data_IF_623878613030
#
_entry.id   IF_623878613030
#
_cell.length_a   1.000
_cell.length_b   1.000
_cell.length_c   1.000
_cell.angle_alpha   90.00
_cell.angle_beta   90.00
_cell.angle_gamma   90.00
#
_symmetry.space_group_name_H-M   'P 1'
#
loop_
_entity.id
_entity.type
_entity.pdbx_description
1 polymer ?
#
# COMPACT_ATOMS: atom_id res chain seq x y z
N UNK A 1 -65.03 77.50 17.01
CA UNK A 1 -64.31 77.21 18.45
C UNK A 1 -63.02 76.07 18.50
N UNK A 2 -61.88 76.25 18.97
CA UNK A 2 -60.98 75.29 18.88
C UNK A 2 -60.94 74.33 20.44
N UNK A 3 -60.67 73.37 19.69
CA UNK A 3 -59.83 72.60 21.17
C UNK A 3 -58.56 71.96 20.38
N UNK A 4 -58.07 72.48 20.57
CA UNK A 4 -56.35 71.65 21.16
C UNK A 4 -56.44 69.88 21.57
N UNK A 5 -55.58 69.29 20.71
CA UNK A 5 -55.59 68.02 20.98
C UNK A 5 -54.28 67.45 21.01
N UNK A 6 -53.54 67.19 22.60
CA UNK A 6 -52.02 66.49 22.83
C UNK A 6 -51.36 65.80 22.20
N UNK A 7 -50.56 65.63 21.74
CA UNK A 7 -49.78 64.00 20.71
C UNK A 7 -49.12 63.72 22.41
N UNK A 8 -48.78 62.16 22.41
CA UNK A 8 -47.84 61.50 23.34
C UNK A 8 -46.80 61.37 22.46
N UNK A 9 -45.44 61.54 23.38
CA UNK A 9 -44.29 61.30 23.04
C UNK A 9 -44.03 59.67 23.28
N UNK A 10 -43.73 59.23 21.91
CA UNK A 10 -42.93 57.74 21.18
C UNK A 10 -41.23 57.91 22.07
N UNK A 11 -41.19 57.49 23.01
CA UNK A 11 -40.19 56.99 23.48
C UNK A 11 -39.12 55.80 22.56
N UNK A 12 -38.46 56.09 21.37
CA UNK A 12 -37.74 55.29 20.86
C UNK A 12 -36.35 54.58 22.13
N UNK A 13 -36.76 53.16 22.14
CA UNK A 13 -35.89 52.52 22.72
C UNK A 13 -34.92 52.15 21.72
N UNK A 14 -33.58 52.46 21.24
CA UNK A 14 -32.67 52.15 20.28
C UNK A 14 -32.03 50.36 21.31
N UNK A 15 -32.31 49.45 21.04
CA UNK A 15 -31.82 48.42 21.78
C UNK A 15 -30.20 48.10 20.46
N UNK A 16 -29.15 48.14 21.48
CA UNK A 16 -27.52 47.88 20.60
C UNK A 16 -27.80 46.60 20.55
N UNK A 17 -27.42 46.07 19.35
CA UNK A 17 -27.17 44.88 19.02
C UNK A 17 -25.93 44.69 18.98
N UNK A 18 -25.33 43.80 20.23
CA UNK A 18 -24.13 43.18 20.66
C UNK A 18 -23.67 42.33 19.89
N UNK A 19 -23.11 42.60 17.96
CA UNK A 19 -22.30 41.57 17.24
C UNK A 19 -20.94 40.34 18.23
N UNK A 20 -21.78 39.62 18.23
CA UNK A 20 -20.25 38.84 18.79
C UNK A 20 -19.77 38.79 17.58
N UNK A 21 -18.20 38.64 17.87
CA UNK A 21 -17.69 38.06 16.73
C UNK A 21 -17.77 36.52 16.57
N UNK A 22 -17.88 35.94 15.59
CA UNK A 22 -17.89 34.82 15.29
C UNK A 22 -16.80 34.87 14.87
N UNK A 23 -15.88 33.82 15.68
CA UNK A 23 -14.31 33.47 15.91
C UNK A 23 -14.27 32.34 14.85
N UNK A 24 -14.22 32.54 13.75
CA UNK A 24 -13.75 31.30 12.54
C UNK A 24 -12.53 30.79 12.48
N UNK A 25 -13.02 29.12 13.85
CA UNK A 25 -12.40 28.14 13.51
C UNK A 25 -11.16 28.26 12.41
N UNK A 26 -10.38 28.73 12.55
CA UNK A 26 -9.30 28.49 11.37
C UNK A 26 -8.77 27.09 11.43
N UNK A 27 -9.73 26.10 10.23
CA UNK A 27 -9.18 25.03 10.37
C UNK A 27 -7.38 25.06 10.12
N UNK A 28 -6.37 24.46 11.01
CA UNK A 28 -4.98 24.18 10.93
C UNK A 28 -4.95 23.59 9.40
N UNK A 29 -4.04 24.42 8.46
CA UNK A 29 -3.81 24.16 7.13
C UNK A 29 -3.03 22.73 6.78
N UNK A 30 -2.34 22.41 8.31
CA UNK A 30 -1.06 21.67 8.42
C UNK A 30 -1.77 19.86 8.31
N UNK A 31 -0.93 19.78 6.90
CA UNK A 31 -1.24 18.31 6.73
C UNK A 31 -1.37 17.78 7.93
N UNK A 32 -2.45 16.59 7.94
CA UNK A 32 -2.64 15.23 8.72
C UNK A 32 -1.50 14.28 8.60
N UNK A 33 -0.56 14.46 9.62
CA UNK A 33 0.97 13.78 10.18
C UNK A 33 -0.26 12.35 11.04
N UNK A 34 0.63 11.58 10.93
CA UNK A 34 -0.09 10.26 11.85
C UNK A 34 0.94 10.16 12.80
N UNK A 35 0.62 9.46 13.86
CA UNK A 35 0.54 9.79 15.26
C UNK A 35 0.81 8.29 15.92
N UNK A 36 1.72 8.08 16.30
CA UNK A 36 2.04 6.73 17.23
C UNK A 36 1.01 6.53 17.37
N UNK A 37 -0.04 7.14 18.39
CA UNK A 37 -1.78 6.61 19.02
C UNK A 37 -2.64 6.59 17.87
N UNK A 38 -2.14 6.88 16.83
CA UNK A 38 -3.06 6.66 15.20
C UNK A 38 -2.99 5.20 15.03
N UNK A 39 -2.01 4.42 15.19
CA UNK A 39 -1.67 3.30 15.04
C UNK A 39 -2.25 2.15 15.07
N UNK A 40 -3.18 1.34 14.03
CA UNK A 40 -3.50 0.75 14.39
C UNK A 40 -3.02 -0.63 15.11
N UNK A 41 -3.50 -1.00 15.80
CA UNK A 41 -3.35 -2.05 16.75
C UNK A 41 -2.62 -2.96 16.14
N UNK A 42 -1.57 -3.67 15.66
CA UNK A 42 -1.34 -5.03 15.26
C UNK A 42 -1.51 -5.85 15.58
N UNK A 43 -2.48 -6.23 14.45
CA UNK A 43 -3.20 -8.11 14.44
C UNK A 43 -1.92 -9.07 14.72
N UNK A 44 -1.76 -9.70 15.58
CA UNK A 44 -1.16 -10.66 15.76
C UNK A 44 -1.72 -11.56 16.13
N UNK A 45 -1.16 -13.17 15.58
CA UNK A 45 -1.91 -14.31 15.71
C UNK A 45 -2.73 -14.71 14.48
N UNK A 46 -3.53 -15.86 14.84
CA UNK A 46 -4.86 -16.30 14.32
C UNK A 46 -6.13 -15.40 14.23
N UNK A 47 -6.21 -14.55 13.09
CA UNK A 47 -7.33 -14.39 13.26
C UNK A 47 -8.19 -15.07 12.89
N UNK A 48 -9.76 -15.21 13.06
CA UNK A 48 -10.86 -15.87 12.02
C UNK A 48 -10.58 -15.49 10.60
N UNK A 49 -10.70 -15.90 9.68
CA UNK A 49 -10.54 -16.56 8.62
C UNK A 49 -9.28 -16.60 7.90
N UNK A 50 -7.86 -15.81 8.41
CA UNK A 50 -6.83 -16.06 7.30
C UNK A 50 -6.41 -17.91 7.43
N UNK A 51 -5.71 -18.31 6.49
CA UNK A 51 -5.36 -19.36 6.27
C UNK A 51 -3.33 -19.08 6.18
N UNK A 52 -3.29 -20.21 6.28
CA UNK A 52 -1.81 -20.39 5.99
C UNK A 52 -1.18 -20.68 4.41
N UNK A 53 -0.66 -19.70 3.65
CA UNK A 53 0.06 -20.08 2.33
C UNK A 53 1.40 -20.56 2.34
N UNK A 54 2.38 -20.68 3.62
CA UNK A 54 3.73 -21.17 4.03
C UNK A 54 3.63 -21.80 4.95
N UNK A 55 4.43 -23.27 4.87
CA UNK A 55 4.31 -24.11 5.80
C UNK A 55 5.66 -24.00 6.52
N UNK A 56 6.46 -22.96 6.07
CA UNK A 56 7.43 -22.68 6.38
C UNK A 56 8.79 -23.75 6.07
N UNK A 57 8.64 -24.61 5.86
CA UNK A 57 9.91 -26.29 5.43
C UNK A 57 9.69 -26.00 3.80
N UNK A 58 8.55 -25.93 2.77
CA UNK A 58 8.78 -26.44 1.29
C UNK A 58 8.09 -25.28 0.44
N UNK A 59 8.21 -24.73 -0.67
CA UNK A 59 7.72 -24.49 -1.26
C UNK A 59 6.82 -24.90 -2.39
N UNK A 60 6.01 -25.96 -1.56
CA UNK A 60 4.45 -26.46 -1.92
C UNK A 60 3.53 -25.47 -2.03
N UNK A 61 3.11 -25.76 -3.21
CA UNK A 61 2.03 -24.40 -3.63
C UNK A 61 2.59 -23.18 -4.21
N UNK A 62 3.86 -22.75 -4.78
CA UNK A 62 4.52 -21.82 -5.14
C UNK A 62 5.61 -22.42 -5.89
N UNK A 63 5.79 -21.36 -6.73
CA UNK A 63 6.39 -21.72 -8.18
C UNK A 63 7.49 -20.58 -9.12
N UNK A 64 8.84 -21.08 -8.96
CA UNK A 64 9.70 -19.88 -8.83
C UNK A 64 11.13 -20.55 -9.78
N UNK A 65 11.63 -20.01 -10.09
CA UNK A 65 13.07 -20.98 -10.72
C UNK A 65 13.84 -21.11 -9.33
N UNK A 66 14.42 -22.53 -9.08
CA UNK A 66 14.72 -23.14 -8.11
C UNK A 66 16.47 -22.39 -7.64
N UNK A 67 16.85 -21.55 -8.61
CA UNK A 67 18.24 -20.72 -8.85
C UNK A 67 18.24 -19.83 -7.96
N UNK A 68 17.16 -19.07 -7.87
CA UNK A 68 17.27 -17.79 -7.19
C UNK A 68 15.84 -18.02 -5.81
N UNK A 69 15.21 -18.85 -5.89
CA UNK A 69 13.71 -19.44 -4.34
C UNK A 69 14.42 -20.42 -3.70
N UNK A 70 14.65 -20.48 -2.75
CA UNK A 70 14.57 -21.73 -1.35
C UNK A 70 14.01 -21.41 -0.22
N UNK A 71 13.79 -22.28 0.68
CA UNK A 71 13.56 -22.13 2.12
C UNK A 71 15.07 -22.59 2.94
N UNK A 72 14.63 -21.62 3.79
CA UNK A 72 15.73 -21.40 4.74
C UNK A 72 15.40 -20.76 6.29
N UNK A 73 15.51 -21.64 6.96
CA UNK A 73 15.41 -21.26 8.28
C UNK A 73 13.99 -20.66 8.79
N UNK A 74 12.99 -21.53 8.01
CA UNK A 74 11.37 -21.34 8.40
C UNK A 74 11.24 -19.84 7.12
N UNK A 75 11.84 -18.99 6.56
CA UNK A 75 11.64 -18.34 5.57
C UNK A 75 11.80 -18.96 4.06
N UNK A 76 11.02 -18.18 3.49
CA UNK A 76 11.04 -18.08 1.90
C UNK A 76 12.44 -17.06 1.47
N UNK A 77 13.16 -17.40 0.76
CA UNK A 77 14.34 -17.01 0.27
C UNK A 77 14.37 -16.40 -1.10
N UNK A 78 14.30 -15.29 -1.50
CA UNK A 78 14.57 -15.16 -2.90
C UNK A 78 16.57 -14.33 -3.02
N UNK A 79 16.92 -14.65 -3.56
CA UNK A 79 18.59 -14.45 -3.54
C UNK A 79 18.95 -14.18 -5.20
N UNK A 80 19.87 -12.87 -5.47
CA UNK A 80 20.59 -13.01 -6.20
C UNK A 80 22.07 -13.00 -5.58
N UNK A 81 23.07 -13.56 -6.48
CA UNK A 81 24.26 -13.99 -5.77
C UNK A 81 25.24 -13.10 -6.53
N UNK A 82 26.61 -12.62 -7.06
CA UNK A 82 27.39 -12.15 -8.05
C UNK A 82 27.22 -13.18 -9.12
N UNK A 83 27.18 -14.39 -9.01
CA UNK A 83 27.22 -15.84 -9.79
C UNK A 83 25.64 -15.83 -10.74
N UNK A 84 24.34 -15.60 -10.21
CA UNK A 84 23.41 -15.69 -10.28
C UNK A 84 22.59 -13.93 -10.56
N UNK A 85 23.60 -13.04 -11.06
CA UNK A 85 23.03 -12.20 -11.50
C UNK A 85 21.70 -11.88 -13.16
N UNK A 86 20.79 -11.71 -12.79
CA UNK A 86 19.62 -11.24 -13.68
C UNK A 86 19.58 -10.17 -14.63
N UNK A 87 19.14 -10.52 -15.64
CA UNK A 87 18.43 -9.42 -16.74
C UNK A 87 17.55 -9.07 -16.83
N UNK A 88 16.43 -9.15 -16.11
CA UNK A 88 14.98 -8.95 -15.85
C UNK A 88 14.40 -9.53 -14.66
N UNK A 89 13.71 -8.99 -14.28
CA UNK A 89 12.23 -9.24 -12.87
C UNK A 89 12.19 -10.49 -12.94
N UNK A 90 12.43 -11.70 -12.04
CA UNK A 90 12.03 -12.78 -11.76
C UNK A 90 10.67 -13.02 -10.69
N UNK A 91 9.61 -14.16 -10.24
CA UNK A 91 9.04 -13.97 -9.22
C UNK A 91 8.94 -15.31 -9.15
N UNK A 92 8.89 -15.55 -7.19
CA UNK A 92 8.08 -16.79 -7.42
C UNK A 92 6.51 -16.49 -6.63
N UNK A 93 5.92 -17.47 -7.27
CA UNK A 93 4.17 -17.50 -7.69
C UNK A 93 3.69 -17.95 -6.71
N UNK A 94 2.65 -17.96 -6.27
CA UNK A 94 2.01 -18.52 -5.06
C UNK A 94 0.20 -19.30 -6.17
N UNK A 95 0.19 -20.36 -6.07
CA UNK A 95 -0.26 -21.59 -7.48
C UNK A 95 -1.70 -22.05 -6.40
N UNK A 96 -2.22 -21.68 -5.44
CA UNK A 96 -3.70 -21.83 -4.72
C UNK A 96 -4.40 -21.37 -4.66
N UNK A 97 -4.64 -20.40 -5.79
CA UNK A 97 -5.75 -19.54 -6.35
C UNK A 97 -5.31 -18.23 -7.18
N UNK A 98 -6.85 -17.52 -7.31
CA UNK A 98 -7.12 -15.84 -8.06
C UNK A 98 -7.22 -15.01 -7.31
N UNK A 99 -7.08 -14.37 -6.18
CA UNK A 99 -7.88 -14.14 -4.90
C UNK A 99 -8.24 -12.54 -5.53
N UNK A 100 -9.89 -12.26 -5.60
CA UNK A 100 -9.90 -11.09 -5.84
C UNK A 100 -10.29 -9.99 -5.09
N UNK A 101 -11.13 -10.26 -4.05
CA UNK A 101 -11.48 -9.12 -2.45
C UNK A 101 -10.74 -10.43 -1.23
N UNK A 102 -9.27 -9.52 -0.94
CA UNK A 102 -8.72 -10.75 -0.09
C UNK A 102 -7.83 -9.53 1.09
N UNK A 103 -7.40 -9.92 2.71
CA UNK A 103 -6.21 -9.63 2.99
C UNK A 103 -5.30 -10.71 3.06
N UNK A 104 -3.75 -10.06 2.81
CA UNK A 104 -2.87 -10.62 2.56
C UNK A 104 -1.94 -10.03 3.83
N UNK A 105 -1.36 -10.64 4.89
CA UNK A 105 -0.48 -10.61 5.84
C UNK A 105 1.04 -11.72 5.58
N UNK A 106 2.08 -10.31 5.67
CA UNK A 106 3.62 -11.62 5.63
C UNK A 106 4.49 -10.36 5.80
N UNK A 107 5.09 -11.48 6.65
CA UNK A 107 6.84 -10.96 7.56
C UNK A 107 7.81 -11.12 6.62
N UNK A 108 8.79 -9.66 6.07
CA UNK A 108 9.19 -9.93 5.65
C UNK A 108 10.73 -8.71 5.59
N UNK A 109 11.69 -9.59 5.72
CA UNK A 109 13.31 -8.17 5.21
C UNK A 109 13.92 -8.97 4.39
N UNK A 110 15.03 -7.67 4.04
CA UNK A 110 15.83 -7.21 2.88
C UNK A 110 17.17 -6.58 3.30
N UNK A 111 17.91 -6.84 2.53
CA UNK A 111 19.78 -6.64 2.34
C UNK A 111 19.58 -4.80 1.93
N UNK A 112 20.55 -4.29 2.46
CA UNK A 112 20.08 -2.48 2.49
C UNK A 112 20.76 -2.52 0.92
N UNK A 113 20.78 -3.25 0.10
CA UNK A 113 20.45 -3.12 -1.59
C UNK A 113 19.60 -3.38 -2.04
N UNK A 114 18.79 -4.67 -1.73
CA UNK A 114 18.31 -5.51 -2.40
C UNK A 114 16.59 -4.28 -2.85
N UNK A 115 16.06 -4.67 -3.75
CA UNK A 115 14.66 -4.50 -4.48
C UNK A 115 13.59 -5.06 -4.53
N UNK A 116 12.56 -5.70 -4.25
CA UNK A 116 11.47 -6.91 -4.00
C UNK A 116 10.29 -5.88 -4.01
N UNK A 117 9.26 -6.81 -4.33
CA UNK A 117 7.69 -6.60 -3.80
C UNK A 117 6.85 -7.35 -3.84
N UNK A 118 5.65 -7.42 -3.70
CA UNK A 118 4.37 -8.12 -2.98
C UNK A 118 3.42 -8.01 -4.16
N UNK A 119 3.46 -8.98 -5.57
CA UNK A 119 2.51 -8.48 -6.38
C UNK A 119 1.59 -9.28 -6.15
N UNK A 120 -0.06 -8.66 -6.52
CA UNK A 120 -1.21 -9.02 -6.60
C UNK A 120 -2.24 -8.59 -7.35
N UNK A 121 -3.22 -9.22 -7.50
CA UNK A 121 -4.04 -9.12 -8.84
C UNK A 121 -3.40 -9.52 -10.23
N UNK A 122 -2.48 -10.12 -9.97
CA UNK A 122 -1.09 -10.22 -11.48
C UNK A 122 -1.41 -11.55 -11.93
N UNK A 123 -0.78 -11.58 -13.64
CA UNK A 123 -0.81 -12.04 -14.09
C UNK A 123 0.53 -12.76 -14.79
N UNK A 124 0.78 -13.61 -14.93
CA UNK A 124 2.08 -14.34 -15.65
C UNK A 124 2.25 -13.68 -17.28
N UNK A 125 2.96 -12.85 -17.62
CA UNK A 125 3.29 -12.73 -18.88
C UNK A 125 4.70 -13.30 -19.60
N UNK A 126 5.11 -13.20 -20.81
CA UNK A 126 5.81 -13.04 -21.67
C UNK A 126 7.10 -12.57 -20.94
N UNK A 127 8.90 -12.37 -21.57
CA UNK A 127 9.42 -11.42 -21.03
C UNK A 127 10.51 -11.28 -21.81
N UNK A 128 10.15 -10.38 -22.62
CA UNK A 128 11.18 -9.70 -23.49
C UNK A 128 12.00 -9.55 -23.43
N UNK A 129 13.08 -9.37 -22.12
CA UNK A 129 14.25 -9.14 -22.08
C UNK A 129 14.83 -10.44 -21.90
N UNK A 130 14.55 -11.43 -21.19
CA UNK A 130 14.68 -13.02 -21.07
C UNK A 130 14.00 -13.67 -21.22
N UNK A 131 13.56 -14.23 -22.24
CA UNK A 131 12.50 -14.94 -23.13
C UNK A 131 12.62 -16.52 -22.10
N UNK A 132 13.81 -16.81 -21.54
CA UNK A 132 13.73 -18.30 -20.59
C UNK A 132 13.27 -17.94 -19.67
N UNK A 133 12.74 -16.59 -18.75
CA UNK A 133 12.56 -16.31 -17.32
C UNK A 133 10.89 -16.64 -17.99
N UNK A 134 9.82 -17.96 -17.43
CA UNK A 134 8.82 -18.05 -17.59
C UNK A 134 8.14 -17.82 -16.13
N UNK A 135 8.54 -16.67 -15.02
CA UNK A 135 7.57 -15.98 -14.15
C UNK A 135 8.16 -14.75 -13.75
N UNK A 136 8.00 -14.29 -14.89
CA UNK A 136 7.47 -12.45 -15.01
C UNK A 136 6.31 -12.10 -14.95
N UNK A 137 5.83 -11.37 -14.11
CA UNK A 137 4.66 -10.98 -13.73
C UNK A 137 3.88 -9.37 -14.23
N UNK A 138 2.93 -9.17 -14.23
CA UNK A 138 2.32 -7.75 -14.38
C UNK A 138 1.20 -7.54 -13.92
N UNK A 139 0.84 -6.72 -12.82
CA UNK A 139 0.00 -6.60 -12.07
C UNK A 139 0.45 -4.94 -10.72
N UNK A 140 -0.36 -5.00 -9.64
CA UNK A 140 -0.25 -4.64 -8.60
C UNK A 140 0.68 -4.78 -7.82
N UNK A 141 1.92 -3.60 -7.06
CA UNK A 141 2.57 -4.51 -6.64
C UNK A 141 3.05 -3.65 -5.49
N UNK A 142 3.01 -4.08 -3.91
CA UNK A 142 3.86 -3.01 -2.88
C UNK A 142 4.98 -3.72 -2.53
N UNK A 143 5.63 -2.21 -3.17
CA UNK A 143 7.02 -1.81 -3.29
C UNK A 143 8.03 -2.18 -1.55
N UNK A 144 9.04 -2.94 -2.43
CA UNK A 144 9.78 -3.34 -0.84
C UNK A 144 11.36 -3.15 -1.05
N UNK A 145 12.37 -2.08 -0.77
CA UNK A 145 13.61 -1.88 -1.08
C UNK A 145 13.91 -1.82 0.05
N UNK A 146 15.19 -2.33 0.60
CA UNK A 146 16.30 -2.15 1.48
C UNK A 146 16.84 -0.86 1.53
N UNK A 147 16.60 -0.01 0.74
CA UNK A 147 17.20 1.75 0.97
C UNK A 147 15.90 2.58 1.77
N UNK A 148 14.75 1.50 1.40
CA UNK A 148 13.58 2.34 2.60
C UNK A 148 13.58 3.70 1.75
N UNK A 149 13.58 3.55 0.36
CA UNK A 149 13.07 4.95 -0.61
C UNK A 149 11.51 4.32 -1.15
N UNK A 150 11.33 3.36 -1.17
CA UNK A 150 9.85 2.36 -2.11
C UNK A 150 9.11 2.02 -1.43
N UNK A 151 9.39 1.77 -0.41
CA UNK A 151 8.57 0.40 0.53
C UNK A 151 7.14 1.03 1.10
N UNK A 152 6.32 0.34 0.40
CA UNK A 152 5.09 1.24 0.79
C UNK A 152 4.30 1.31 -0.23
N UNK A 153 5.17 1.90 -1.16
CA UNK A 153 4.34 2.83 -3.00
C UNK A 153 3.45 1.57 -3.81
N UNK A 154 2.62 1.74 -3.90
CA UNK A 154 1.43 1.25 -4.69
C UNK A 154 2.10 1.27 -6.60
N UNK A 155 2.82 0.42 -7.04
CA UNK A 155 3.27 0.38 -8.59
C UNK A 155 2.22 -0.65 -9.08
N UNK A 156 2.33 -0.60 -10.06
CA UNK A 156 1.53 -1.41 -11.31
C UNK A 156 3.20 -2.29 -12.19
N UNK A 157 3.65 -3.32 -11.53
CA UNK A 157 4.68 -3.85 -12.65
C UNK A 157 4.15 -4.05 -14.27
N UNK A 158 4.94 -3.69 -14.89
CA UNK A 158 4.91 -3.68 -16.59
C UNK A 158 3.24 -3.23 -16.73
N UNK A 159 2.81 -2.15 -16.09
CA UNK A 159 1.62 -1.72 -16.51
C UNK A 159 1.92 -0.11 -16.39
N UNK A 160 0.92 0.44 -15.44
CA UNK A 160 0.32 1.75 -15.21
C UNK A 160 1.91 2.74 -14.44
N UNK A 161 2.68 1.84 -13.91
CA UNK A 161 3.59 2.34 -12.93
C UNK A 161 3.16 2.96 -11.66
N UNK A 162 3.80 3.42 -11.22
CA UNK A 162 3.35 4.31 -9.82
C UNK A 162 1.88 5.06 -9.65
N UNK A 163 1.28 4.26 -8.40
CA UNK A 163 -0.58 4.45 -8.72
C UNK A 163 -0.22 5.67 -7.59
N UNK A 164 0.48 4.93 -6.03
CA UNK A 164 0.38 5.58 -5.68
C UNK A 164 2.02 6.03 -4.52
N UNK A 165 2.57 6.96 -4.59
CA UNK A 165 3.63 6.96 -3.59
C UNK A 165 3.45 6.78 -1.84
N UNK A 166 4.55 6.60 -1.49
CA UNK A 166 4.16 6.16 0.40
C UNK A 166 3.78 8.31 1.05
N UNK A 167 2.86 7.35 1.30
CA UNK A 167 2.06 8.83 1.96
C UNK A 167 1.08 9.27 1.40
N UNK A 168 0.67 8.88 0.25
CA UNK A 168 -0.50 9.31 -0.67
C UNK A 168 -1.69 8.20 -0.71
N UNK A 169 -2.78 9.02 -0.66
CA UNK A 169 -4.13 8.15 -1.38
C UNK A 169 -4.28 8.74 -2.81
N UNK A 170 -4.38 8.13 -3.70
CA UNK A 170 -4.39 8.42 -5.18
C UNK A 170 -5.90 7.59 -5.31
N UNK A 171 -6.92 8.78 -6.55
CA UNK A 171 -7.46 8.10 -7.34
C UNK A 171 -6.90 8.12 -8.25
N UNK A 172 -7.05 7.11 -9.64
CA UNK A 172 -6.41 6.79 -10.75
C UNK A 172 -7.68 6.32 -11.68
N UNK A 173 -7.63 7.11 -12.91
CA UNK A 173 -9.25 7.47 -13.82
C UNK A 173 -8.12 7.33 -14.98
N UNK A 174 -8.13 6.41 -15.89
CA UNK A 174 -8.05 6.04 -17.07
C UNK A 174 -7.75 6.90 -17.81
N UNK A 175 -6.09 7.08 -18.89
CA UNK A 175 -5.98 8.15 -19.75
C UNK A 175 -5.21 9.31 -18.72
N UNK A 176 -5.07 9.86 -17.57
CA UNK A 176 -4.60 10.55 -16.52
C UNK A 176 -3.63 10.06 -15.37
N UNK A 177 -2.42 10.94 -15.24
CA UNK A 177 -1.76 10.70 -13.95
C UNK A 177 -2.59 9.99 -12.99
N UNK A 178 -2.15 9.60 -11.65
CA UNK A 178 -2.75 9.52 -10.62
C UNK A 178 -3.26 10.98 -9.63
N UNK A 179 -4.46 10.76 -9.40
CA UNK A 179 -5.14 12.07 -8.79
C UNK A 179 -4.78 12.18 -7.28
N UNK A 180 -3.77 12.83 -7.08
CA UNK A 180 -3.36 12.70 -5.00
C UNK A 180 -4.62 13.18 -4.34
N UNK A 181 -5.64 12.38 -3.64
CA UNK A 181 -6.84 12.94 -2.78
C UNK A 181 -6.82 13.63 -1.42
N UNK A 182 -5.55 12.42 -0.96
CA UNK A 182 -4.98 13.18 0.35
C UNK A 182 -3.47 12.90 0.77
N UNK A 183 -2.98 13.27 2.00
CA UNK A 183 -1.82 12.58 2.41
C UNK A 183 -2.05 12.38 3.65
N UNK A 184 -1.27 10.77 4.01
CA UNK A 184 -1.29 10.04 5.15
C UNK A 184 -0.35 10.36 5.93
N UNK A 185 0.71 11.26 5.36
CA UNK A 185 1.72 11.47 6.37
C UNK A 185 2.84 11.56 5.04
N UNK A 186 4.23 12.46 6.12
CA UNK A 186 5.58 12.86 4.47
C UNK A 186 6.35 11.36 4.75
N UNK A 187 6.45 10.98 3.47
CA UNK A 187 6.99 9.59 2.73
C UNK A 187 8.41 9.61 4.13
N UNK A 188 9.33 10.24 4.41
CA UNK A 188 10.70 10.13 5.30
C UNK A 188 9.68 9.66 6.67
N UNK A 189 8.69 10.57 7.19
CA UNK A 189 8.48 10.34 8.45
C UNK A 189 7.72 8.51 8.35
N UNK A 190 6.93 8.58 7.30
CA UNK A 190 6.55 6.72 7.52
C UNK A 190 7.80 5.48 7.16
N UNK A 191 8.79 6.52 6.56
CA UNK A 191 9.97 5.38 6.23
C UNK A 191 10.54 5.07 7.83
N UNK A 192 10.21 5.69 8.79
CA UNK A 192 10.72 5.53 10.46
C UNK A 192 10.35 4.61 10.67
N UNK A 193 9.06 4.27 10.85
CA UNK A 193 8.08 2.76 11.28
C UNK A 193 8.91 1.79 10.23
N UNK A 194 9.86 1.73 9.82
CA UNK A 194 10.57 0.13 9.02
C UNK A 194 12.00 -0.21 9.87
N UNK A 195 12.00 -1.14 10.33
CA UNK A 195 13.06 -1.66 10.80
C UNK A 195 14.22 -2.53 9.72
N UNK A 196 15.54 -2.48 10.12
CA UNK A 196 16.10 -3.20 9.38
C UNK A 196 16.24 -4.79 9.36
N UNK A 197 15.49 -5.07 10.44
CA UNK A 197 15.22 -6.88 10.50
C UNK A 197 13.84 -6.59 9.80
N UNK A 198 12.77 -7.90 10.67
CA UNK A 198 11.58 -8.37 10.26
C UNK A 198 10.87 -7.12 10.03
N UNK A 199 10.02 -6.89 9.07
CA UNK A 199 9.13 -5.99 8.63
C UNK A 199 7.65 -6.88 8.74
N UNK A 200 6.65 -6.43 8.82
CA UNK A 200 5.03 -6.93 8.76
C UNK A 200 4.42 -5.97 7.95
N UNK A 201 4.11 -6.77 6.56
CA UNK A 201 3.09 -6.25 5.19
C UNK A 201 1.59 -6.40 5.89
N UNK A 202 0.97 -5.61 5.29
CA UNK A 202 -0.55 -5.81 5.16
C UNK A 202 -1.03 -5.27 4.14
N UNK A 203 -1.74 -6.04 3.59
CA UNK A 203 -2.22 -5.39 2.23
C UNK A 203 -3.72 -6.05 2.04
N UNK A 204 -4.74 -5.33 1.34
CA UNK A 204 -5.81 -5.66 1.62
C UNK A 204 -6.38 -5.02 -0.05
N UNK A 205 -7.24 -5.93 -0.60
CA UNK A 205 -7.69 -5.24 -2.20
C UNK A 205 -9.21 -5.57 -1.68
N UNK A 206 -9.75 -4.50 -1.89
CA UNK A 206 -11.57 -4.99 -1.71
C UNK A 206 -12.03 -3.94 -3.02
N UNK A 207 -12.88 -4.37 -4.00
CA UNK A 207 -13.51 -4.13 -5.49
C UNK A 207 -12.20 -2.91 -5.94
N UNK A 208 -12.38 -1.67 -6.08
CA UNK A 208 -11.29 -0.86 -6.47
C UNK A 208 -10.28 -0.19 -5.43
N UNK A 209 -10.72 -0.63 -4.51
CA UNK A 209 -9.38 -0.05 -3.35
C UNK A 209 -8.58 -1.23 -2.99
N UNK A 210 -7.28 0.09 -2.89
CA UNK A 210 -5.35 -1.26 -2.34
C UNK A 210 -5.66 0.00 -1.33
N UNK A 211 -5.31 -0.81 -0.28
CA UNK A 211 -4.53 -0.35 0.34
C UNK A 211 -3.24 -1.59 1.07
N UNK A 212 -1.75 -0.71 1.43
CA UNK A 212 -0.60 -0.88 1.85
C UNK A 212 0.00 -0.57 3.22
N UNK A 213 -0.50 -1.34 4.04
CA UNK A 213 0.34 -1.05 5.58
C UNK A 213 1.33 -1.79 5.64
N UNK A 214 2.18 -0.96 6.97
CA UNK A 214 3.80 -1.55 7.03
C UNK A 214 3.60 -1.34 8.54
N UNK A 215 4.43 -2.36 8.99
CA UNK A 215 4.23 -2.45 10.46
C UNK A 215 3.02 -1.35 11.81
N UNK A 216 2.23 -1.99 10.91
CA UNK A 216 0.57 -1.32 10.97
C UNK A 216 0.44 -0.10 10.70
N UNK A 217 1.30 0.58 9.85
CA UNK A 217 0.81 2.34 9.29
C UNK A 217 0.81 2.19 7.92
N UNK A 218 -0.24 3.03 7.66
CA UNK A 218 -0.82 3.40 5.98
C UNK A 218 0.19 3.83 5.82
N UNK A 219 1.12 2.89 4.41
CA UNK A 219 1.73 3.71 3.69
C UNK A 219 1.49 4.42 2.63
N UNK A 220 0.13 3.69 1.85
CA UNK A 220 -0.43 4.34 0.40
C UNK A 220 -1.51 3.71 0.44
N UNK A 221 -2.53 4.18 -0.43
CA UNK A 221 -4.00 3.84 -0.53
C UNK A 221 -4.01 4.04 -2.08
N UNK A 222 -4.57 3.38 -2.77
CA UNK A 222 -5.64 3.87 -4.31
C UNK A 222 -6.65 3.38 -4.34
N UNK A 223 -7.23 4.64 -4.62
CA UNK A 223 -8.88 4.26 -5.40
C UNK A 223 -8.90 3.92 -7.15
N UNK A 224 -9.15 2.62 -8.07
CA UNK A 224 -8.55 2.66 -9.01
C UNK A 224 -9.79 2.57 -9.93
N UNK A 225 -9.93 3.87 -10.32
CA UNK A 225 -11.19 4.05 -11.19
C UNK A 225 -10.97 4.52 -12.87
N UNK A 226 -10.44 3.16 -13.09
CA UNK A 226 -9.70 2.88 -14.42
C UNK A 226 -10.35 1.30 -14.77
N UNK A 227 -11.64 1.03 -15.16
CA UNK A 227 -12.12 -0.04 -14.97
C UNK A 227 -11.37 -0.91 -16.09
N UNK A 228 -11.11 -0.57 -17.47
CA UNK A 228 -10.22 -1.30 -18.57
C UNK A 228 -8.97 -1.64 -18.46
N UNK A 229 -8.20 -1.04 -17.42
CA UNK A 229 -7.30 -1.34 -16.77
C UNK A 229 -6.86 -1.63 -15.43
N UNK A 230 -7.83 -2.04 -14.68
CA UNK A 230 -7.93 -2.85 -13.71
C UNK A 230 -8.11 -3.91 -13.34
N UNK A 231 -6.97 -4.87 -12.66
CA UNK A 231 -7.36 -6.09 -12.58
C UNK A 231 -8.08 -6.44 -11.72
N UNK A 232 -9.61 -7.26 -11.43
CA UNK A 232 -9.95 -7.62 -10.48
C UNK A 232 -9.90 -8.46 -9.81
N UNK A 233 -8.82 -9.64 -9.75
CA UNK A 233 -8.46 -10.66 -9.68
C UNK A 233 -6.75 -11.01 -10.23
N UNK A 234 -6.21 -12.11 -9.51
CA UNK A 234 -4.75 -12.54 -9.89
C UNK A 234 -4.09 -12.71 -9.19
N UNK A 235 -2.81 -14.03 -9.83
CA UNK A 235 -1.79 -14.29 -8.81
C UNK A 235 -1.28 -13.39 -7.93
N UNK A 236 -0.65 -14.23 -7.03
CA UNK A 236 -0.02 -13.25 -5.79
C UNK A 236 1.29 -13.72 -6.24
N UNK A 237 3.02 -13.13 -6.17
CA UNK A 237 3.88 -13.20 -6.49
C UNK A 237 5.17 -12.49 -5.44
N UNK A 238 5.79 -12.70 -5.18
CA UNK A 238 7.21 -11.93 -4.69
C UNK A 238 8.26 -11.58 -5.78
N UNK A 239 9.34 -10.62 -5.99
CA UNK A 239 10.05 -10.78 -6.94
C UNK A 239 11.54 -10.46 -5.87
N UNK A 240 12.41 -11.02 -6.87
CA UNK A 240 13.87 -10.67 -7.01
C UNK A 240 14.22 -9.73 -8.07
N UNK A 241 14.54 -8.48 -8.19
CA UNK A 241 14.73 -7.45 -8.97
C UNK A 241 16.06 -7.26 -9.64
N UNK A 242 15.79 -6.92 -10.83
CA UNK A 242 16.96 -6.75 -11.46
C UNK A 242 18.33 -6.24 -11.42
N UNK A 243 19.14 -6.31 -10.85
CA UNK A 243 20.18 -5.60 -9.92
C UNK A 243 21.45 -6.35 -9.68
N UNK A 244 22.29 -5.58 -8.28
CA UNK A 244 23.18 -6.33 -8.12
C UNK A 244 23.06 -7.42 -6.89
N UNK A 245 23.76 -7.98 -6.19
CA UNK A 245 22.88 -8.68 -5.40
C UNK A 245 22.34 -8.56 -4.25
N UNK A 246 21.29 -9.30 -3.58
CA UNK A 246 20.63 -9.09 -2.82
C UNK A 246 19.95 -10.42 -2.25
N UNK A 247 19.39 -10.10 -0.82
CA UNK A 247 18.66 -11.53 -0.29
C UNK A 247 17.60 -10.82 0.32
N UNK A 248 15.78 -11.13 -0.30
CA UNK A 248 14.85 -10.88 0.58
C UNK A 248 14.57 -11.99 1.13
N UNK A 249 13.60 -11.97 1.95
CA UNK A 249 13.27 -13.33 2.99
C UNK A 249 11.53 -12.76 3.27
N UNK A 250 10.74 -14.16 3.30
CA UNK A 250 9.67 -14.29 3.85
C UNK A 250 9.76 -14.70 4.17
N UNK A 251 8.29 -14.52 5.40
CA UNK A 251 7.64 -15.78 6.54
C UNK A 251 6.09 -15.51 6.83
N UNK A 252 5.37 -16.68 7.63
CA UNK A 252 4.37 -15.70 7.72
C UNK A 252 3.11 -15.55 7.53
N UNK A 253 3.29 -16.20 5.87
CA UNK A 253 2.30 -15.89 4.65
C UNK A 253 0.65 -16.29 5.28
N UNK A 254 -0.16 -15.40 5.55
CA UNK A 254 -1.75 -15.70 5.65
C UNK A 254 -2.49 -15.03 4.95
N UNK A 255 -3.53 -15.68 4.33
CA UNK A 255 -4.18 -15.14 3.36
C UNK A 255 -5.60 -14.66 3.69
N UNK A 256 -6.53 -14.09 3.61
CA UNK A 256 -8.10 -14.10 3.79
C UNK A 256 -8.81 -13.65 2.63
N UNK A 257 -9.65 -14.54 2.18
CA UNK A 257 -10.60 -14.20 0.95
C UNK A 257 -11.66 -13.61 1.62
N UNK A 258 -12.69 -13.01 0.59
CA UNK A 258 -13.97 -12.51 0.68
C UNK A 258 -14.88 -12.74 -0.08
#
# INVERSE_FOLDING_TARGET
MYTTGRRPFLASLIGSLSSLPLAAQQASSQPYAPRQSDRPAAVTGDEPGFTSMFDGKTLTGWEGDPKYWRVEDGAMVGEITPETVIKSNTFIIWRGGSPKDFELKVDFRITSGGNSGINYRSVVVPDTVTPANKFAMRGYQCDIDGRNSLTGNNYEEKGRLFLALRGQVTRVVGGRPPILVTSVGESKELAGFLTTDWNSAHLAARGNVLVHMINGHLMSMVIDDDPPNRPADGLIGVQVHVGGPMKVEYRNWRLKQY
#
